data_IF_988749913642
#
_entry.id   IF_988749913642
#
_cell.length_a   1.000
_cell.length_b   1.000
_cell.length_c   1.000
_cell.angle_alpha   90.00
_cell.angle_beta   90.00
_cell.angle_gamma   90.00
#
_symmetry.space_group_name_H-M   'P 1'
#
loop_
_entity.id
_entity.type
_entity.pdbx_description
1 polymer ?
#
# COMPACT_ATOMS: atom_id res chain seq x y z
N UNK A 1 -36.88 19.72 -20.78
CA UNK A 1 -37.61 18.75 -21.25
C UNK A 1 -36.18 18.28 -22.12
N UNK A 2 -35.24 17.27 -21.17
CA UNK A 2 -34.26 16.96 -21.73
C UNK A 2 -33.98 15.29 -21.43
N UNK A 3 -33.90 14.73 -22.16
CA UNK A 3 -34.53 12.94 -21.75
C UNK A 3 -33.25 12.55 -20.72
N UNK A 4 -33.44 11.71 -19.80
CA UNK A 4 -32.61 10.93 -18.59
C UNK A 4 -32.09 9.74 -19.52
N UNK A 5 -30.40 9.58 -19.31
CA UNK A 5 -30.25 8.89 -19.98
C UNK A 5 -29.45 8.05 -18.62
N UNK A 6 -30.44 6.84 -18.17
CA UNK A 6 -30.11 5.83 -16.80
C UNK A 6 -28.74 5.25 -17.38
N UNK A 7 -27.81 5.19 -16.68
CA UNK A 7 -26.97 4.24 -16.68
C UNK A 7 -26.81 3.49 -15.16
N UNK A 8 -27.33 2.47 -14.90
CA UNK A 8 -27.15 1.28 -14.08
C UNK A 8 -25.68 1.24 -14.92
N UNK A 9 -24.70 1.09 -13.63
CA UNK A 9 -23.49 0.87 -13.63
C UNK A 9 -22.84 -0.64 -13.42
N UNK A 10 -23.99 -1.26 -14.27
CA UNK A 10 -22.88 -2.87 -14.49
C UNK A 10 -21.32 -2.39 -14.91
N UNK A 11 -20.32 -3.00 -14.47
CA UNK A 11 -19.12 -2.96 -15.59
C UNK A 11 -19.56 -3.31 -16.72
N UNK A 12 -19.58 -2.93 -17.77
CA UNK A 12 -20.11 -2.63 -18.96
C UNK A 12 -19.52 -3.63 -19.82
N UNK A 13 -18.36 -3.44 -19.47
CA UNK A 13 -16.79 -4.22 -20.41
C UNK A 13 -17.01 -5.69 -19.57
N UNK A 14 -17.22 -5.92 -18.44
CA UNK A 14 -17.05 -7.22 -17.71
C UNK A 14 -18.76 -7.89 -18.00
N UNK A 15 -19.59 -7.34 -18.17
CA UNK A 15 -21.08 -7.66 -18.77
C UNK A 15 -20.90 -8.07 -20.17
N UNK A 16 -20.15 -7.44 -20.87
CA UNK A 16 -20.43 -7.60 -22.31
C UNK A 16 -19.43 -8.98 -22.49
N UNK A 17 -18.32 -8.87 -21.73
CA UNK A 17 -17.18 -9.85 -22.07
C UNK A 17 -17.89 -11.42 -21.63
N UNK A 18 -18.86 -11.08 -20.57
CA UNK A 18 -18.91 -12.68 -20.24
C UNK A 18 -20.46 -13.41 -21.22
N UNK A 19 -21.15 -12.42 -21.41
CA UNK A 19 -22.09 -12.42 -22.82
C UNK A 19 -21.74 -13.13 -23.73
N UNK A 20 -20.47 -12.67 -24.39
CA UNK A 20 -19.68 -13.39 -25.22
C UNK A 20 -19.48 -14.38 -25.37
N UNK A 21 -18.67 -14.32 -24.25
CA UNK A 21 -17.67 -16.04 -23.63
C UNK A 21 -18.79 -16.55 -23.53
N UNK A 22 -19.91 -16.12 -22.98
CA UNK A 22 -21.07 -17.30 -23.01
C UNK A 22 -22.14 -17.97 -24.20
N UNK A 23 -21.83 -16.91 -25.18
CA UNK A 23 -22.13 -17.07 -26.46
C UNK A 23 -21.53 -17.86 -27.38
N UNK A 24 -20.29 -17.62 -27.13
CA UNK A 24 -19.09 -18.67 -27.82
C UNK A 24 -19.28 -20.25 -27.54
N UNK A 25 -19.06 -19.85 -26.10
CA UNK A 25 -19.55 -21.28 -25.45
C UNK A 25 -20.61 -21.93 -25.58
N UNK A 26 -21.87 -21.63 -25.76
CA UNK A 26 -23.59 -22.02 -25.88
C UNK A 26 -22.89 -22.49 -27.55
N UNK A 27 -22.76 -21.61 -28.84
CA UNK A 27 -22.34 -22.11 -29.98
C UNK A 27 -22.00 -23.76 -30.45
N UNK A 28 -20.34 -23.34 -29.65
CA UNK A 28 -19.65 -24.69 -29.09
C UNK A 28 -20.48 -25.91 -28.83
N UNK A 29 -21.01 -25.61 -27.69
CA UNK A 29 -22.02 -26.88 -27.13
C UNK A 29 -22.81 -27.55 -28.00
N UNK A 30 -23.92 -26.37 -28.82
CA UNK A 30 -25.14 -26.79 -29.55
C UNK A 30 -24.45 -27.67 -30.85
N UNK A 31 -23.10 -26.98 -31.29
CA UNK A 31 -22.76 -27.43 -32.21
C UNK A 31 -21.85 -28.87 -32.06
N UNK A 32 -21.51 -28.82 -31.01
CA UNK A 32 -21.10 -30.57 -30.67
C UNK A 32 -22.10 -31.30 -30.21
N UNK A 33 -22.98 -30.78 -29.60
CA UNK A 33 -24.37 -31.82 -29.21
C UNK A 33 -25.06 -32.06 -30.38
N UNK A 34 -25.27 -30.85 -31.36
CA UNK A 34 -25.86 -31.66 -32.58
C UNK A 34 -24.87 -32.59 -33.76
N UNK A 35 -23.79 -32.44 -33.54
CA UNK A 35 -22.90 -33.42 -34.50
C UNK A 35 -22.93 -35.10 -33.59
N UNK A 36 -23.02 -34.93 -32.41
CA UNK A 36 -22.48 -36.52 -31.42
C UNK A 36 -24.42 -36.94 -32.16
N UNK A 37 -25.16 -36.21 -31.73
CA UNK A 37 -26.99 -36.67 -31.91
C UNK A 37 -27.06 -37.16 -32.84
N UNK A 38 -26.52 -36.77 -34.12
CA UNK A 38 -26.95 -37.00 -35.65
C UNK A 38 -26.52 -37.91 -36.14
N UNK A 39 -25.70 -38.87 -35.36
CA UNK A 39 -25.77 -40.22 -35.57
C UNK A 39 -27.55 -40.96 -34.93
N UNK A 40 -27.53 -40.53 -33.99
CA UNK A 40 -28.74 -41.15 -33.26
C UNK A 40 -30.28 -40.41 -33.76
N UNK A 41 -30.26 -39.90 -34.64
CA UNK A 41 -31.08 -39.13 -34.98
C UNK A 41 -31.70 -39.27 -36.55
N UNK A 42 -30.55 -39.34 -37.15
CA UNK A 42 -30.77 -39.49 -38.96
C UNK A 42 -30.15 -40.81 -39.15
N UNK A 43 -30.81 -41.11 -40.04
CA UNK A 43 -30.32 -42.38 -40.84
C UNK A 43 -29.29 -42.63 -41.36
N UNK A 44 -27.95 -43.28 -41.54
CA UNK A 44 -27.03 -43.63 -41.89
C UNK A 44 -26.56 -43.30 -43.73
N UNK A 45 -27.77 -44.10 -44.19
CA UNK A 45 -27.83 -43.60 -45.56
C UNK A 45 -28.69 -42.54 -45.98
N UNK A 46 -29.00 -42.09 -44.85
CA UNK A 46 -29.69 -41.19 -45.05
C UNK A 46 -29.41 -39.60 -45.82
N UNK A 47 -29.99 -38.79 -47.17
CA UNK A 47 -29.33 -37.79 -47.91
C UNK A 47 -29.38 -36.70 -46.96
N UNK A 48 -29.36 -36.45 -45.57
CA UNK A 48 -29.34 -35.06 -44.59
C UNK A 48 -28.82 -35.65 -43.97
N UNK A 49 -28.25 -36.68 -43.71
CA UNK A 49 -27.13 -37.29 -42.35
C UNK A 49 -25.32 -36.71 -42.85
N UNK A 50 -25.32 -36.52 -43.64
CA UNK A 50 -23.59 -35.80 -43.72
C UNK A 50 -24.09 -34.44 -43.96
N UNK A 51 -24.60 -33.60 -44.74
CA UNK A 51 -24.85 -32.13 -44.63
C UNK A 51 -25.11 -31.58 -43.17
N UNK A 52 -26.15 -32.43 -42.05
CA UNK A 52 -25.94 -31.59 -41.06
C UNK A 52 -25.14 -31.77 -39.83
N UNK A 53 -24.62 -32.95 -40.23
CA UNK A 53 -22.75 -33.50 -39.54
C UNK A 53 -21.86 -32.38 -39.88
N UNK A 54 -22.01 -32.23 -40.99
CA UNK A 54 -20.71 -31.21 -41.47
C UNK A 54 -20.91 -29.83 -41.15
N UNK A 55 -22.10 -29.73 -40.82
CA UNK A 55 -22.69 -28.25 -40.54
C UNK A 55 -22.27 -28.25 -39.21
N UNK A 56 -22.83 -28.72 -38.42
CA UNK A 56 -22.76 -28.84 -36.91
C UNK A 56 -21.22 -28.47 -36.77
N UNK A 57 -20.40 -29.53 -37.26
CA UNK A 57 -18.84 -29.63 -37.34
C UNK A 57 -18.60 -28.16 -37.41
N UNK A 58 -18.56 -27.42 -38.42
CA UNK A 58 -18.31 -25.90 -38.71
C UNK A 58 -19.25 -24.97 -37.36
N UNK A 59 -19.88 -25.38 -37.14
CA UNK A 59 -20.76 -24.45 -35.86
C UNK A 59 -20.07 -24.65 -35.15
N UNK A 60 -19.55 -25.90 -34.39
CA UNK A 60 -18.86 -26.19 -33.34
C UNK A 60 -17.54 -25.61 -33.80
N UNK A 61 -16.80 -25.78 -34.41
CA UNK A 61 -15.27 -25.45 -35.17
C UNK A 61 -15.49 -23.64 -34.98
N UNK A 62 -16.56 -22.65 -35.19
CA UNK A 62 -16.51 -21.39 -34.91
C UNK A 62 -16.81 -21.13 -33.55
N UNK A 63 -17.70 -21.79 -33.00
CA UNK A 63 -17.94 -21.15 -31.40
C UNK A 63 -16.21 -21.65 -30.63
N UNK A 64 -15.16 -22.29 -31.13
CA UNK A 64 -13.75 -22.97 -30.69
C UNK A 64 -12.86 -21.61 -30.93
N UNK A 65 -12.66 -20.95 -32.46
CA UNK A 65 -12.15 -20.25 -32.78
C UNK A 65 -12.13 -18.88 -31.79
N UNK A 66 -13.72 -18.54 -32.16
CA UNK A 66 -14.37 -17.36 -31.20
C UNK A 66 -14.06 -17.74 -29.69
N UNK A 67 -14.36 -18.46 -28.79
CA UNK A 67 -13.56 -18.78 -27.57
C UNK A 67 -12.25 -18.86 -27.57
N UNK A 68 -11.19 -18.94 -28.15
CA UNK A 68 -9.74 -18.96 -28.22
C UNK A 68 -9.34 -17.11 -28.63
N UNK A 69 -10.40 -16.17 -29.75
CA UNK A 69 -10.13 -15.44 -29.73
C UNK A 69 -10.53 -14.10 -28.21
N UNK A 70 -11.51 -14.35 -27.84
CA UNK A 70 -11.84 -13.85 -26.66
C UNK A 70 -10.70 -14.00 -25.19
N UNK A 71 -10.53 -15.42 -24.71
CA UNK A 71 -9.58 -15.73 -24.36
C UNK A 71 -8.14 -15.20 -24.33
N UNK A 72 -7.74 -15.49 -26.02
CA UNK A 72 -6.30 -15.28 -25.88
C UNK A 72 -5.85 -13.88 -26.55
N UNK A 73 -6.57 -14.06 -27.36
CA UNK A 73 -5.99 -13.22 -28.72
C UNK A 73 -6.61 -11.71 -28.31
N UNK A 74 -7.73 -11.44 -27.67
CA UNK A 74 -8.10 -10.08 -27.33
C UNK A 74 -7.78 -9.61 -25.75
N UNK A 75 -7.11 -10.21 -25.12
CA UNK A 75 -6.16 -9.49 -24.09
C UNK A 75 -4.94 -9.30 -24.63
N UNK A 76 -4.24 -9.82 -25.26
CA UNK A 76 -2.75 -9.67 -25.89
C UNK A 76 -3.08 -8.37 -26.75
N UNK A 77 -4.12 -8.40 -28.07
CA UNK A 77 -4.62 -7.32 -28.27
C UNK A 77 -4.51 -5.90 -27.72
N UNK A 78 -5.42 -6.38 -26.55
CA UNK A 78 -5.74 -5.09 -26.09
C UNK A 78 -4.85 -4.41 -25.10
N UNK A 79 -3.88 -5.33 -24.45
CA UNK A 79 -2.87 -4.55 -24.09
C UNK A 79 -2.02 -4.05 -24.88
N UNK A 80 -1.61 -4.60 -26.16
CA UNK A 80 -0.68 -4.05 -27.14
C UNK A 80 -1.70 -2.56 -27.50
N UNK A 81 -2.93 -2.84 -27.66
CA UNK A 81 -3.55 -1.40 -28.23
C UNK A 81 -3.04 -0.57 -26.61
N UNK A 82 -3.39 -0.65 -25.50
CA UNK A 82 -2.97 -0.45 -24.33
C UNK A 82 -1.47 0.29 -24.48
N UNK A 83 -0.19 0.09 -24.77
CA UNK A 83 0.65 0.24 -24.75
C UNK A 83 1.30 1.26 -25.79
N UNK A 84 0.38 1.20 -26.98
CA UNK A 84 0.26 2.15 -28.14
C UNK A 84 -0.16 3.20 -27.37
N UNK A 85 -1.36 3.12 -27.13
CA UNK A 85 -2.18 3.87 -26.85
C UNK A 85 -1.73 5.27 -25.73
N UNK A 86 -0.93 4.44 -24.66
CA UNK A 86 -0.30 5.07 -23.41
C UNK A 86 0.84 6.10 -24.23
N UNK A 87 1.59 4.92 -25.07
CA UNK A 87 2.91 5.90 -26.19
C UNK A 87 2.13 7.12 -26.55
N UNK A 88 1.29 7.36 -26.87
CA UNK A 88 0.58 8.31 -28.34
C UNK A 88 -0.06 9.39 -27.41
N UNK A 89 -0.60 9.06 -26.04
CA UNK A 89 -1.51 9.74 -25.11
C UNK A 89 -0.24 10.78 -24.26
N UNK A 90 0.67 10.25 -23.58
CA UNK A 90 2.11 10.54 -22.71
C UNK A 90 3.20 9.73 -23.28
N UNK A 91 3.72 10.44 -24.58
CA UNK A 91 5.24 10.05 -24.90
C UNK A 91 6.36 10.69 -24.65
N UNK A 92 6.54 11.57 -23.78
CA UNK A 92 7.71 11.66 -22.76
C UNK A 92 7.56 10.99 -21.41
N UNK A 93 6.54 10.57 -20.84
CA UNK A 93 6.15 9.32 -19.92
C UNK A 93 7.12 8.34 -20.26
N UNK A 94 6.35 7.95 -21.34
CA UNK A 94 6.89 6.35 -21.82
C UNK A 94 8.42 6.79 -22.07
N UNK A 95 8.57 7.00 -23.10
CA UNK A 95 10.18 7.68 -22.81
C UNK A 95 10.95 7.71 -21.98
N UNK A 96 10.42 8.34 -20.98
CA UNK A 96 11.35 8.61 -19.43
C UNK A 96 10.56 7.45 -18.90
N UNK A 97 10.50 6.42 -19.30
CA UNK A 97 10.32 5.41 -18.20
C UNK A 97 9.36 5.43 -16.89
N UNK A 98 8.72 6.56 -17.05
CA UNK A 98 7.62 7.05 -15.90
C UNK A 98 6.23 6.16 -16.02
N UNK A 99 6.21 5.11 -14.99
CA UNK A 99 5.26 3.79 -14.98
C UNK A 99 3.96 4.60 -14.06
N UNK A 100 3.89 5.67 -13.25
CA UNK A 100 3.00 6.35 -12.68
C UNK A 100 3.56 7.42 -12.04
N UNK A 101 2.87 8.54 -12.01
CA UNK A 101 2.81 9.48 -10.86
C UNK A 101 1.76 9.78 -10.01
N UNK A 102 1.56 9.44 -8.41
CA UNK A 102 1.15 9.15 -7.78
C UNK A 102 0.89 10.65 -6.85
N UNK A 103 0.25 11.22 -6.35
CA UNK A 103 -0.35 12.11 -5.43
C UNK A 103 0.55 12.21 -4.25
N UNK A 104 0.23 10.92 -3.47
CA UNK A 104 0.69 10.35 -2.00
C UNK A 104 1.14 9.12 -2.37
N UNK A 105 1.56 8.68 -0.84
CA UNK A 105 1.76 7.13 -0.58
C UNK A 105 0.56 6.43 -0.86
N UNK A 106 -0.62 6.73 -0.16
CA UNK A 106 -1.90 5.98 0.15
C UNK A 106 -2.48 5.55 -1.75
N UNK A 107 -2.38 6.45 -2.25
CA UNK A 107 -2.60 6.22 -4.08
C UNK A 107 -1.48 5.43 -5.01
N UNK A 108 -0.12 5.54 -3.87
CA UNK A 108 0.70 4.74 -4.76
C UNK A 108 0.53 3.25 -4.12
N UNK A 109 0.34 3.01 -2.80
CA UNK A 109 -0.30 1.98 -2.34
C UNK A 109 -1.10 1.06 -2.43
N UNK A 110 -2.37 1.54 -3.39
CA UNK A 110 -3.79 0.94 -4.01
C UNK A 110 -3.48 0.66 -5.18
N UNK A 111 -2.30 0.93 -6.28
CA UNK A 111 -1.47 0.59 -7.63
C UNK A 111 -0.75 -0.48 -7.48
N UNK A 112 -0.08 0.02 -6.15
CA UNK A 112 1.27 -1.33 -5.54
C UNK A 112 1.26 -1.25 -4.72
N UNK A 113 1.19 -2.91 -3.74
CA UNK A 113 1.54 -2.85 -2.81
C UNK A 113 3.13 -3.01 -2.10
N UNK A 114 3.46 -2.12 -0.90
CA UNK A 114 4.86 -2.63 -0.64
C UNK A 114 5.94 -3.84 -0.86
N UNK A 115 4.41 -4.97 -0.66
CA UNK A 115 4.58 -6.13 -0.62
C UNK A 115 5.13 -6.68 -2.01
N UNK A 116 3.92 -6.39 -2.79
CA UNK A 116 4.60 -6.66 -4.47
C UNK A 116 5.81 -6.06 -4.61
N UNK A 117 5.74 -5.01 -4.94
CA UNK A 117 7.30 -4.29 -4.67
C UNK A 117 8.57 -5.53 -5.05
N UNK A 118 8.44 -6.11 -3.59
CA UNK A 118 9.51 -7.09 -2.89
C UNK A 118 9.23 -8.75 -2.90
N UNK A 119 8.48 -9.11 -3.62
CA UNK A 119 8.12 -10.06 -3.75
C UNK A 119 8.91 -10.84 -4.73
N UNK A 120 9.54 -10.11 -5.83
CA UNK A 120 10.69 -10.69 -6.87
C UNK A 120 12.07 -9.85 -6.79
N UNK A 121 12.41 -9.20 -5.87
CA UNK A 121 13.89 -8.96 -5.57
C UNK A 121 15.15 -10.26 -5.73
N UNK A 122 15.59 -9.88 -6.34
CA UNK A 122 16.73 -10.89 -6.57
C UNK A 122 18.34 -10.31 -6.25
N UNK A 123 18.37 -9.37 -6.09
CA UNK A 123 19.81 -9.21 -5.73
C UNK A 123 20.17 -7.91 -4.58
N UNK A 124 19.42 -6.96 -4.70
CA UNK A 124 19.79 -6.04 -4.14
C UNK A 124 18.12 -4.62 -3.45
N UNK A 125 17.87 -4.48 -2.32
CA UNK A 125 17.02 -3.64 -2.02
C UNK A 125 17.36 -2.02 -1.51
N UNK A 126 17.31 -1.01 -2.11
CA UNK A 126 18.26 0.39 -0.96
C UNK A 126 17.03 1.15 -1.12
N UNK A 127 17.19 1.94 0.18
CA UNK A 127 15.82 2.50 0.83
C UNK A 127 16.57 3.54 1.42
N UNK A 128 16.10 5.25 0.69
CA UNK A 128 16.55 6.16 1.35
C UNK A 128 15.18 7.26 1.82
N UNK A 129 15.59 7.45 3.16
CA UNK A 129 14.73 8.72 3.63
C UNK A 129 15.00 9.31 4.68
N UNK A 130 14.22 10.62 5.10
CA UNK A 130 14.16 10.89 6.44
C UNK A 130 14.64 10.62 7.63
N UNK A 131 13.75 9.64 8.25
CA UNK A 131 13.80 9.02 8.91
C UNK A 131 13.67 7.34 9.31
N UNK A 132 13.13 6.82 8.05
CA UNK A 132 12.70 5.89 7.76
C UNK A 132 11.83 4.79 9.03
N UNK A 133 11.35 5.21 9.67
CA UNK A 133 10.08 4.84 10.50
C UNK A 133 9.59 4.06 10.46
N UNK A 134 8.37 4.41 9.18
CA UNK A 134 7.49 3.05 8.58
C UNK A 134 8.26 1.29 8.18
N UNK A 135 9.23 1.52 7.42
CA UNK A 135 10.39 0.85 7.23
C UNK A 135 10.80 0.01 8.38
N UNK A 136 11.12 0.60 9.02
CA UNK A 136 11.81 -0.15 10.46
C UNK A 136 10.88 -0.44 11.17
N UNK A 137 9.47 -0.50 11.18
CA UNK A 137 8.23 -0.60 11.67
C UNK A 137 7.16 -1.35 10.89
N UNK A 138 6.73 -1.36 9.95
CA UNK A 138 5.44 -1.89 9.25
C UNK A 138 6.36 -2.59 8.29
N UNK A 139 7.63 -2.68 7.67
CA UNK A 139 8.06 -3.46 6.89
C UNK A 139 9.36 -4.30 7.25
N UNK A 140 9.21 -4.32 8.82
CA UNK A 140 10.48 -4.77 9.34
C UNK A 140 10.32 -6.35 8.75
N UNK A 141 9.45 -7.20 9.46
CA UNK A 141 9.80 -8.96 9.22
C UNK A 141 9.87 -8.85 7.70
N UNK A 142 9.45 -7.83 6.54
CA UNK A 142 9.76 -8.39 5.08
C UNK A 142 10.78 -7.89 5.10
N UNK A 143 11.90 -6.86 5.53
CA UNK A 143 13.65 -6.42 5.16
C UNK A 143 14.07 -8.04 6.09
N UNK A 144 13.22 -8.37 7.11
CA UNK A 144 14.33 -9.41 7.86
C UNK A 144 14.19 -10.64 7.03
N UNK A 145 13.17 -11.23 6.34
CA UNK A 145 12.83 -12.26 5.49
C UNK A 145 14.00 -11.87 4.38
N UNK A 146 13.96 -10.99 3.45
CA UNK A 146 14.76 -10.52 2.11
C UNK A 146 15.92 -10.80 2.74
N UNK A 147 16.54 -10.45 4.00
CA UNK A 147 17.96 -10.25 4.18
C UNK A 147 18.58 -12.16 4.54
N UNK A 148 17.77 -12.66 5.38
CA UNK A 148 17.77 -13.96 5.70
C UNK A 148 17.40 -14.90 4.26
N UNK A 149 17.10 -14.34 3.07
CA UNK A 149 17.26 -14.90 1.95
C UNK A 149 17.83 -14.76 0.88
N UNK A 150 19.28 -13.70 1.62
CA UNK A 150 20.73 -13.89 1.12
C UNK A 150 20.29 -11.85 0.02
N UNK A 151 18.88 -11.52 0.22
CA UNK A 151 19.37 -10.20 -0.60
C UNK A 151 20.05 -8.99 0.15
N UNK A 152 20.69 -8.43 -0.38
CA UNK A 152 21.33 -7.02 0.03
C UNK A 152 20.88 -6.05 0.24
N UNK A 153 20.27 -5.41 1.81
CA UNK A 153 19.84 -4.44 1.93
C UNK A 153 20.48 -3.30 2.37
N UNK A 154 20.29 -2.35 1.89
CA UNK A 154 21.09 -1.03 1.91
C UNK A 154 19.72 0.05 2.20
N UNK A 155 20.00 0.41 3.76
CA UNK A 155 19.42 1.52 4.50
C UNK A 155 20.09 3.07 4.28
N UNK A 156 19.20 4.39 4.81
CA UNK A 156 19.81 5.38 3.98
C UNK A 156 18.91 6.48 4.82
N UNK A 157 19.33 7.08 6.12
CA UNK A 157 18.67 7.62 7.36
C UNK A 157 19.20 9.11 7.49
N UNK A 158 18.43 9.80 7.92
CA UNK A 158 19.43 11.51 8.45
C UNK A 158 20.23 10.71 10.14
N UNK A 159 21.31 11.72 9.65
CA UNK A 159 22.05 11.43 11.16
C UNK A 159 21.30 12.72 12.66
N UNK A 160 20.70 11.87 13.88
CA UNK A 160 20.05 12.24 14.62
C UNK A 160 21.12 13.64 15.10
N UNK A 161 22.24 13.74 15.10
CA UNK A 161 23.05 14.85 15.27
C UNK A 161 23.51 15.71 13.86
N UNK A 162 22.68 15.65 12.87
CA UNK A 162 22.49 16.68 12.13
C UNK A 162 22.13 18.12 12.26
N UNK A 163 22.79 19.66 12.09
CA UNK A 163 22.00 20.64 12.10
C UNK A 163 20.98 20.78 11.00
N UNK A 164 21.00 19.69 9.97
CA UNK A 164 19.60 19.62 9.24
C UNK A 164 18.42 19.12 10.34
N UNK A 165 18.48 18.10 11.04
CA UNK A 165 17.65 17.36 11.82
C UNK A 165 16.82 18.85 12.85
N UNK A 166 18.11 19.35 13.48
CA UNK A 166 18.03 20.50 14.68
C UNK A 166 16.74 21.76 13.85
N UNK A 167 17.68 21.82 12.60
CA UNK A 167 16.46 22.76 11.73
C UNK A 167 15.25 22.52 11.37
N UNK A 168 14.79 21.23 10.90
CA UNK A 168 13.99 20.80 10.67
C UNK A 168 12.55 20.57 12.07
N UNK A 169 13.42 20.31 12.94
CA UNK A 169 12.93 20.04 14.46
C UNK A 169 12.35 21.52 14.61
N UNK A 170 12.65 22.66 14.39
CA UNK A 170 12.37 23.96 15.32
C UNK A 170 11.56 24.67 14.17
N UNK A 171 11.48 24.21 12.76
CA UNK A 171 10.57 24.35 11.93
C UNK A 171 9.19 24.04 12.07
N UNK A 172 9.23 22.80 12.45
CA UNK A 172 8.22 22.33 13.20
C UNK A 172 7.66 22.23 14.83
N UNK A 173 8.02 23.60 14.87
CA UNK A 173 7.38 24.23 16.21
C UNK A 173 8.18 23.76 17.31
N UNK A 174 9.62 22.99 17.19
CA UNK A 174 10.49 22.73 18.49
C UNK A 174 10.48 21.31 19.14
N UNK A 175 9.26 20.99 18.68
CA UNK A 175 8.89 19.38 19.03
C UNK A 175 9.42 18.03 18.91
N UNK A 176 10.24 17.41 19.54
CA UNK A 176 11.43 16.86 19.54
C UNK A 176 10.97 15.41 18.53
N UNK A 177 9.66 14.98 17.92
CA UNK A 177 8.89 13.95 17.26
C UNK A 177 9.66 13.56 16.58
N UNK A 178 10.44 14.78 15.59
CA UNK A 178 11.27 14.40 14.19
C UNK A 178 12.57 13.30 15.02
N UNK A 179 13.23 14.14 15.61
CA UNK A 179 14.69 13.81 16.49
C UNK A 179 14.10 11.65 16.49
N UNK A 180 13.34 12.32 17.77
CA UNK A 180 12.64 10.76 18.31
C UNK A 180 12.27 9.45 17.30
N UNK A 181 11.97 10.48 15.62
CA UNK A 181 11.46 9.14 14.84
C UNK A 181 12.56 8.95 14.46
N UNK A 182 13.80 9.01 14.23
CA UNK A 182 15.14 9.16 13.36
C UNK A 182 16.08 7.42 14.63
N UNK A 183 16.26 8.47 16.11
CA UNK A 183 16.05 7.80 17.04
C UNK A 183 15.84 6.24 17.17
N UNK A 184 14.53 6.16 17.08
CA UNK A 184 13.77 4.98 17.37
C UNK A 184 13.83 4.32 16.08
N UNK A 185 13.86 4.57 14.71
CA UNK A 185 14.51 3.98 13.63
C UNK A 185 15.86 2.80 14.06
N UNK A 186 16.50 4.69 14.20
CA UNK A 186 18.19 3.31 14.36
C UNK A 186 18.25 2.51 15.50
N UNK A 187 17.09 2.69 16.74
CA UNK A 187 17.02 1.32 17.14
C UNK A 187 16.61 0.15 17.02
N UNK A 188 15.43 0.68 16.15
CA UNK A 188 14.30 -0.74 15.76
C UNK A 188 15.60 -1.40 14.62
N UNK A 189 16.34 -1.18 13.71
CA UNK A 189 17.10 -1.47 12.68
C UNK A 189 18.59 -1.71 13.48
N UNK A 190 19.18 -1.50 14.55
CA UNK A 190 19.85 -2.14 15.51
C UNK A 190 18.73 -3.43 15.80
N UNK A 191 18.57 -3.55 15.96
CA UNK A 191 17.52 -4.62 17.26
C UNK A 191 16.96 -5.97 15.86
N UNK A 192 16.90 -5.03 14.64
CA UNK A 192 16.64 -6.06 13.41
C UNK A 192 17.97 -6.66 13.05
N UNK A 193 18.90 -6.13 12.89
CA UNK A 193 20.47 -6.85 12.48
C UNK A 193 20.70 -7.45 13.64
N UNK A 194 20.78 -7.66 15.03
CA UNK A 194 21.08 -8.35 15.55
C UNK A 194 20.18 -9.86 15.71
N UNK A 195 18.80 -9.68 15.09
CA UNK A 195 18.44 -10.66 14.94
C UNK A 195 18.01 -11.64 13.83
N UNK A 196 18.85 -10.90 12.82
CA UNK A 196 19.24 -11.27 11.65
C UNK A 196 20.60 -12.01 11.84
N UNK A 197 21.63 -11.70 12.25
CA UNK A 197 23.21 -12.00 13.16
C UNK A 197 22.65 -13.45 13.65
N UNK A 198 21.74 -13.52 14.76
CA UNK A 198 21.09 -14.61 15.36
C UNK A 198 20.83 -15.79 14.97
N UNK A 199 20.03 -15.28 13.70
CA UNK A 199 19.31 -16.86 13.22
C UNK A 199 19.77 -17.44 11.69
N UNK A 200 20.81 -16.50 11.17
CA UNK A 200 21.56 -16.44 9.75
C UNK A 200 22.54 -17.44 10.16
N UNK A 201 22.37 -19.05 9.20
CA UNK A 201 23.23 -20.16 9.40
C UNK A 201 24.11 -19.62 8.43
N UNK A 202 25.98 -20.05 8.72
CA UNK A 202 27.20 -20.24 8.31
C UNK A 202 26.89 -20.17 6.72
N UNK A 203 26.96 -19.08 5.80
CA UNK A 203 27.08 -19.35 4.19
C UNK A 203 26.21 -18.72 3.55
N UNK A 204 24.99 -18.42 3.96
CA UNK A 204 23.84 -17.06 3.24
C UNK A 204 23.40 -16.24 4.25
N UNK A 205 24.82 -15.10 4.18
CA UNK A 205 24.60 -13.50 5.09
C UNK A 205 23.69 -12.95 3.85
N UNK A 206 22.83 -12.67 3.76
CA UNK A 206 22.50 -11.11 3.02
C UNK A 206 23.21 -10.28 3.92
N UNK A 207 23.00 -8.86 3.59
CA UNK A 207 23.30 -8.06 4.68
C UNK A 207 22.58 -6.86 4.41
N UNK A 208 21.97 -6.59 6.27
CA UNK A 208 21.79 -5.34 5.98
C UNK A 208 22.86 -4.19 6.45
N UNK A 209 22.55 -3.02 5.81
CA UNK A 209 23.90 -2.18 5.96
C UNK A 209 22.83 -0.78 6.41
N UNK A 210 23.27 -0.19 6.97
CA UNK A 210 22.39 1.07 7.44
C UNK A 210 24.23 2.10 7.31
N UNK A 211 23.41 3.24 6.84
CA UNK A 211 24.31 4.83 6.59
C UNK A 211 22.73 5.73 6.90
N UNK A 212 24.01 6.77 7.59
CA UNK A 212 22.95 8.31 8.06
C UNK A 212 24.03 8.93 7.06
N UNK A 213 23.02 10.19 6.84
CA UNK A 213 23.54 11.69 5.80
C UNK A 213 23.11 12.64 6.38
N UNK A 214 23.48 13.73 7.12
CA UNK A 214 23.97 15.04 7.37
C UNK A 214 22.86 16.60 6.41
N UNK A 215 23.02 16.03 5.02
CA UNK A 215 22.13 17.09 4.17
C UNK A 215 20.90 16.94 4.15
N UNK A 216 19.90 18.22 2.88
CA UNK A 216 18.69 18.48 2.84
C UNK A 216 18.62 17.05 1.88
N UNK A 217 17.43 15.93 2.24
CA UNK A 217 17.56 14.98 1.31
C UNK A 217 16.23 15.82 -0.03
N UNK A 218 16.49 15.50 -1.03
CA UNK A 218 15.61 16.34 -2.35
C UNK A 218 14.75 15.30 -2.15
N UNK A 219 14.24 13.92 -1.95
CA UNK A 219 13.00 13.03 -1.99
C UNK A 219 13.93 11.62 -1.33
N UNK A 220 12.65 11.03 -1.17
CA UNK A 220 12.95 9.90 -0.37
C UNK A 220 12.44 8.61 -1.60
N UNK A 221 13.27 7.56 -1.44
CA UNK A 221 13.70 6.32 -2.46
C UNK A 221 13.66 5.23 -2.15
N UNK A 222 12.98 4.20 -2.55
CA UNK A 222 13.11 2.93 -2.88
C UNK A 222 13.16 2.28 -4.29
N UNK A 223 15.13 2.09 -4.38
CA UNK A 223 15.35 1.02 -5.16
C UNK A 223 15.57 -0.43 -5.41
N UNK A 224 14.95 -0.76 -6.21
CA UNK A 224 14.78 -2.35 -6.11
C UNK A 224 15.44 -2.95 -7.80
N UNK A 225 16.30 -3.93 -7.33
CA UNK A 225 17.61 -4.52 -8.43
C UNK A 225 18.04 -3.36 -9.57
N UNK A 226 18.74 -1.96 -8.93
CA UNK A 226 19.24 -0.83 -9.69
C UNK A 226 20.16 -1.49 -10.67
N UNK A 227 20.65 -2.04 -10.96
CA UNK A 227 21.67 -3.11 -11.84
C UNK A 227 21.14 -3.67 -12.98
N UNK A 228 19.92 -4.21 -12.46
CA UNK A 228 19.01 -5.49 -13.39
C UNK A 228 18.64 -4.56 -13.97
N UNK A 229 18.15 -5.00 -15.74
CA UNK A 229 17.10 -4.87 -16.47
C UNK A 229 15.83 -4.59 -16.22
N UNK A 230 15.53 -5.31 -14.96
CA UNK A 230 14.10 -5.29 -14.35
C UNK A 230 13.78 -4.34 -13.29
N UNK A 231 14.63 -3.62 -13.31
CA UNK A 231 15.01 -2.93 -12.06
C UNK A 231 13.84 -1.62 -11.66
N UNK A 232 13.28 -1.04 -10.52
CA UNK A 232 12.16 -0.46 -10.53
C UNK A 232 12.91 0.93 -8.92
N UNK A 233 12.48 2.05 -9.47
CA UNK A 233 12.77 3.11 -8.56
C UNK A 233 11.28 3.45 -7.98
N UNK A 234 10.89 3.88 -6.60
CA UNK A 234 9.97 4.74 -6.47
C UNK A 234 10.20 6.00 -6.27
N UNK A 235 10.50 7.33 -6.44
CA UNK A 235 10.53 8.30 -5.77
C UNK A 235 9.79 9.41 -5.22
N UNK A 236 9.74 9.66 -3.82
CA UNK A 236 8.82 10.44 -3.51
C UNK A 236 9.76 11.73 -3.18
N UNK A 237 9.05 12.59 -4.25
CA UNK A 237 9.19 14.06 -4.57
C UNK A 237 9.41 15.27 -3.40
N UNK A 238 10.06 15.67 -3.10
CA UNK A 238 10.10 17.24 -2.46
C UNK A 238 10.87 16.72 -0.76
N UNK A 239 11.78 18.05 -0.10
CA UNK A 239 12.28 17.63 0.87
C UNK A 239 11.59 17.48 1.98
N UNK A 240 11.77 16.63 2.81
CA UNK A 240 11.12 16.56 4.16
C UNK A 240 11.22 17.41 5.30
N UNK A 241 10.61 18.50 5.05
CA UNK A 241 10.98 20.09 5.99
C UNK A 241 9.77 19.78 7.37
N UNK A 242 9.55 18.23 8.04
CA UNK A 242 8.83 18.28 8.79
C UNK A 242 7.28 18.66 8.64
N UNK A 243 7.17 18.79 7.85
CA UNK A 243 5.43 19.01 7.55
C UNK A 243 4.84 17.84 7.02
N UNK A 244 3.26 17.66 7.36
CA UNK A 244 3.03 16.37 6.52
C UNK A 244 1.75 17.10 5.17
N UNK A 245 2.85 17.64 4.50
CA UNK A 245 2.32 17.75 3.12
C UNK A 245 2.51 16.65 2.41
N UNK A 246 1.34 16.37 1.27
CA UNK A 246 1.51 15.11 0.09
C UNK A 246 2.23 15.39 -0.41
N UNK A 247 3.25 14.61 -1.03
CA UNK A 247 4.15 14.29 -1.44
C UNK A 247 4.32 13.35 -3.03
N UNK A 248 3.76 13.74 -3.81
CA UNK A 248 4.18 13.14 -5.20
C UNK A 248 4.77 11.67 -5.05
N UNK A 249 4.57 10.46 -5.47
CA UNK A 249 5.34 9.50 -5.54
C UNK A 249 5.87 9.40 -7.28
N UNK A 250 6.56 9.04 -8.16
CA UNK A 250 7.08 8.79 -9.14
C UNK A 250 7.34 7.00 -9.12
N UNK A 251 6.78 6.62 -9.92
CA UNK A 251 7.38 4.71 -9.88
C UNK A 251 7.93 5.04 -11.48
N UNK A 252 9.45 4.35 -11.49
CA UNK A 252 10.21 4.28 -13.11
C UNK A 252 10.67 3.18 -12.97
N UNK A 253 11.01 2.83 -14.30
CA UNK A 253 11.40 1.43 -15.18
C UNK A 253 12.50 1.87 -15.74
N UNK A 254 13.36 0.69 -15.69
CA UNK A 254 14.81 1.59 -16.58
C UNK A 254 14.15 1.06 -18.00
N UNK A 255 14.53 2.67 -18.48
CA UNK A 255 14.63 2.88 -20.30
C UNK A 255 15.71 3.71 -20.63
N UNK A 256 16.27 3.75 -22.23
CA UNK A 256 17.27 4.36 -22.62
C UNK A 256 16.96 6.02 -22.44
N UNK A 257 18.01 7.05 -21.66
CA UNK A 257 17.92 8.25 -21.55
C UNK A 257 16.52 8.45 -20.79
N UNK A 258 16.15 7.68 -20.02
CA UNK A 258 15.15 7.93 -19.00
C UNK A 258 15.00 8.16 -17.54
N UNK A 259 14.42 8.76 -17.25
CA UNK A 259 14.56 9.42 -15.38
C UNK A 259 15.23 8.42 -14.38
N UNK A 260 15.01 6.68 -14.83
CA UNK A 260 15.80 5.53 -13.95
C UNK A 260 17.27 6.12 -13.43
N UNK A 261 18.14 6.24 -14.52
CA UNK A 261 19.42 6.43 -14.31
C UNK A 261 19.72 8.00 -13.33
N UNK A 262 19.16 8.59 -14.00
CA UNK A 262 18.72 9.75 -13.05
C UNK A 262 18.95 9.79 -11.44
N UNK A 263 17.75 9.13 -11.28
CA UNK A 263 16.81 8.47 -9.74
C UNK A 263 18.55 7.96 -9.10
N UNK A 264 18.98 6.63 -9.75
CA UNK A 264 19.79 5.90 -9.76
C UNK A 264 20.97 6.61 -9.12
N UNK A 265 21.46 7.48 -10.10
CA UNK A 265 22.80 8.35 -9.64
C UNK A 265 22.98 9.29 -8.31
N UNK A 266 21.22 9.79 -7.92
CA UNK A 266 20.75 10.84 -7.43
C UNK A 266 20.92 9.67 -5.85
N UNK A 267 20.63 8.49 -5.94
CA UNK A 267 20.35 7.45 -4.54
C UNK A 267 22.03 7.33 -4.44
N UNK A 268 22.86 6.90 -5.41
CA UNK A 268 24.40 6.56 -5.28
C UNK A 268 24.70 7.71 -4.44
N UNK A 269 24.78 9.51 -5.20
CA UNK A 269 25.16 10.07 -4.38
C UNK A 269 25.02 10.40 -2.93
N UNK A 270 23.85 10.17 -2.52
CA UNK A 270 23.71 10.54 -1.44
C UNK A 270 24.06 9.65 -0.36
N UNK A 271 24.81 8.19 -1.46
CA UNK A 271 24.91 7.13 -0.47
C UNK A 271 26.57 7.15 -0.55
N UNK A 272 27.04 7.96 -1.50
CA UNK A 272 28.62 8.47 -1.15
C UNK A 272 29.05 9.04 -0.31
N UNK A 273 28.08 10.19 -0.26
CA UNK A 273 28.43 11.09 1.03
C UNK A 273 27.64 10.76 2.39
N UNK A 274 27.52 9.51 2.72
CA UNK A 274 26.73 9.22 3.86
C UNK A 274 28.00 8.04 4.81
N UNK A 275 27.70 8.40 5.88
CA UNK A 275 28.64 7.21 6.99
C UNK A 275 27.91 6.44 7.16
N UNK A 276 28.94 4.79 7.51
CA UNK A 276 28.02 3.93 8.20
C UNK A 276 27.87 3.98 9.36
N UNK A 277 26.55 3.42 9.80
CA UNK A 277 26.02 3.91 11.44
C UNK A 277 26.88 2.43 11.97
N UNK A 278 26.92 2.83 13.33
CA UNK A 278 27.75 1.76 13.87
C UNK A 278 26.72 1.01 14.73
N UNK A 279 26.37 -0.24 14.17
CA UNK A 279 25.06 -1.42 14.70
C UNK A 279 25.23 -2.22 15.56
N UNK A 280 26.69 -2.19 16.03
CA UNK A 280 27.17 -2.68 17.24
C UNK A 280 27.32 -1.91 18.28
N UNK A 281 27.30 -0.49 18.15
CA UNK A 281 27.98 0.31 19.43
C UNK A 281 26.32 0.18 20.68
N UNK A 282 27.01 -0.08 21.91
CA UNK A 282 26.36 -0.04 22.97
C UNK A 282 25.39 1.24 22.73
N UNK A 283 23.84 0.57 22.95
CA UNK A 283 22.77 1.55 23.10
C UNK A 283 23.27 2.44 23.37
N UNK A 284 23.25 4.17 22.63
CA UNK A 284 23.31 5.33 22.82
C UNK A 284 21.83 5.89 23.86
N UNK A 285 20.85 5.09 24.08
CA UNK A 285 19.61 5.21 25.04
C UNK A 285 20.10 4.01 25.90
N UNK A 286 21.33 4.30 27.24
CA UNK A 286 21.70 2.94 27.98
C UNK A 286 20.68 3.00 29.37
N UNK A 287 19.04 3.58 29.26
CA UNK A 287 18.46 3.17 29.86
C UNK A 287 17.56 1.95 29.17
N UNK A 288 16.79 1.05 29.51
CA UNK A 288 16.83 -0.30 29.43
C UNK A 288 15.08 0.20 28.84
N UNK A 289 15.28 1.39 27.87
CA UNK A 289 13.47 2.26 27.26
C UNK A 289 13.49 1.08 25.72
N UNK A 290 12.49 0.48 25.38
CA UNK A 290 12.17 -0.30 24.27
C UNK A 290 11.31 0.90 23.48
N UNK A 291 11.18 0.73 22.65
CA UNK A 291 10.05 1.76 22.15
C UNK A 291 9.18 0.30 20.81
N UNK A 292 7.69 0.99 20.80
CA UNK A 292 7.22 0.23 20.07
C UNK A 292 6.55 1.00 19.15
N UNK A 293 5.79 1.33 17.67
CA UNK A 293 5.61 1.70 17.11
C UNK A 293 4.20 1.51 16.06
N UNK A 294 2.82 1.46 16.00
CA UNK A 294 2.20 0.78 14.98
C UNK A 294 1.80 2.11 14.43
N UNK A 295 1.20 1.91 13.12
CA UNK A 295 0.93 2.48 12.21
C UNK A 295 -1.04 2.45 11.57
N UNK A 296 -1.95 2.85 10.96
CA UNK A 296 -2.83 2.70 10.71
C UNK A 296 -2.51 1.79 9.07
N UNK A 297 -2.67 0.68 8.56
CA UNK A 297 -2.36 -0.16 7.55
C UNK A 297 -3.44 -1.03 7.16
N UNK A 298 -3.03 -2.08 6.49
CA UNK A 298 -3.52 -3.50 6.53
C UNK A 298 -3.48 -4.51 7.89
N UNK A 299 -3.22 -4.11 9.10
CA UNK A 299 -2.99 -4.53 10.06
C UNK A 299 -4.06 -3.64 10.74
N UNK A 300 -5.25 -2.83 10.61
CA UNK A 300 -6.13 -2.36 11.01
C UNK A 300 -6.94 -3.57 10.76
N UNK A 301 -7.86 -3.47 11.53
CA UNK A 301 -9.40 -4.52 11.66
C UNK A 301 -10.55 -3.76 11.79
N UNK A 302 -11.16 -3.99 10.84
CA UNK A 302 -13.13 -3.06 11.16
C UNK A 302 -13.69 -4.57 11.61
N UNK A 303 -15.08 -4.21 12.03
CA UNK A 303 -15.86 -5.22 12.81
C UNK A 303 -16.72 -5.65 11.40
N UNK A 304 -17.18 -6.07 10.97
CA UNK A 304 -18.20 -6.64 10.19
C UNK A 304 -19.42 -7.18 10.84
N UNK A 305 -20.30 -6.41 10.77
CA UNK A 305 -21.84 -6.83 11.34
C UNK A 305 -22.42 -8.17 10.50
N UNK A 306 -22.27 -8.45 9.44
CA UNK A 306 -23.45 -9.29 9.20
C UNK A 306 -22.33 -10.82 9.29
N UNK A 307 -21.13 -10.20 9.22
CA UNK A 307 -20.64 -11.99 9.55
C UNK A 307 -19.95 -12.02 11.16
N UNK A 308 -20.51 -10.82 12.07
CA UNK A 308 -20.13 -11.08 13.21
C UNK A 308 -18.73 -11.12 13.38
N UNK A 309 -17.89 -10.93 12.46
CA UNK A 309 -15.92 -10.96 12.44
C UNK A 309 -15.52 -9.84 12.54
N UNK A 310 -13.86 -9.99 12.76
CA UNK A 310 -13.19 -8.71 12.44
C UNK A 310 -12.42 -8.94 11.25
N UNK A 311 -12.50 -8.27 10.66
CA UNK A 311 -11.97 -8.22 8.74
C UNK A 311 -10.95 -6.76 8.56
N UNK A 312 -9.80 -7.66 7.80
CA UNK A 312 -9.00 -6.73 7.44
C UNK A 312 -9.49 -5.40 6.56
N UNK A 313 -8.63 -4.13 7.34
CA UNK A 313 -9.26 -2.79 6.78
C UNK A 313 -9.09 -2.63 5.59
N UNK A 314 -9.16 -1.91 4.33
CA UNK A 314 -9.23 -1.70 2.87
C UNK A 314 -8.43 0.10 3.08
N UNK A 315 -6.86 0.09 2.13
CA UNK A 315 -6.85 1.49 2.46
C UNK A 315 -7.23 2.46 1.15
N UNK A 316 -7.87 3.27 1.70
CA UNK A 316 -9.04 4.17 1.17
C UNK A 316 -8.75 5.15 0.84
N UNK A 317 -9.78 5.98 -0.35
CA UNK A 317 -9.32 6.60 -1.34
C UNK A 317 -9.53 8.05 -0.57
N UNK A 318 -8.50 8.75 -0.58
CA UNK A 318 -8.22 9.61 -0.16
C UNK A 318 -9.07 10.92 -0.76
N UNK A 319 -9.88 11.85 0.17
CA UNK A 319 -10.40 12.88 0.28
C UNK A 319 -9.82 14.18 -0.41
N UNK A 320 -10.17 14.91 -0.88
CA UNK A 320 -9.56 16.32 -1.32
C UNK A 320 -9.43 17.04 -0.11
N UNK A 321 -7.70 17.67 0.53
CA UNK A 321 -7.65 18.22 0.95
C UNK A 321 -7.00 17.43 2.27
N UNK A 322 -6.87 16.19 2.26
CA UNK A 322 -7.06 15.09 3.55
C UNK A 322 -5.12 15.38 3.22
N UNK A 323 -4.95 15.11 4.98
CA UNK A 323 -3.26 15.05 5.28
C UNK A 323 -2.93 13.83 5.73
N UNK A 324 -1.69 13.49 5.39
CA UNK A 324 -1.44 12.35 5.53
C UNK A 324 -0.67 12.02 7.55
N UNK A 325 -0.54 10.99 8.04
CA UNK A 325 0.16 11.17 8.92
C UNK A 325 1.61 10.09 8.27
N UNK A 326 2.72 10.33 8.91
CA UNK A 326 3.68 9.83 8.31
C UNK A 326 4.43 8.41 9.05
N UNK A 327 4.18 7.55 7.76
CA UNK A 327 4.03 6.37 7.97
C UNK A 327 3.01 5.31 8.15
N UNK A 328 1.84 6.07 8.07
CA UNK A 328 0.64 5.49 8.07
C UNK A 328 -0.57 5.84 6.82
N UNK A 329 -1.41 4.77 6.38
CA UNK A 329 -2.19 5.09 5.40
C UNK A 329 -2.95 5.34 5.86
N UNK A 330 -4.45 6.19 5.03
CA UNK A 330 -5.91 6.03 5.05
C UNK A 330 -6.57 4.96 4.98
N UNK A 331 -7.34 4.19 5.99
CA UNK A 331 -8.20 2.82 5.98
C UNK A 331 -9.85 3.32 5.85
N UNK A 332 -10.33 2.79 5.65
CA UNK A 332 -11.61 2.52 5.94
C UNK A 332 -12.03 0.78 5.48
N UNK A 333 -13.30 0.48 5.72
CA UNK A 333 -13.94 -0.91 4.92
C UNK A 333 -13.98 -1.28 3.71
N UNK A 334 -13.43 -0.28 2.75
CA UNK A 334 -13.80 -0.63 1.48
C UNK A 334 -12.66 0.62 0.68
N UNK A 335 -12.14 0.45 -0.60
CA UNK A 335 -11.27 1.27 -0.92
C UNK A 335 -12.31 2.84 -1.43
N UNK A 336 -13.20 2.46 -1.91
CA UNK A 336 -14.63 3.27 -1.50
C UNK A 336 -15.91 3.56 -1.64
N UNK A 337 -15.91 4.71 -1.00
CA UNK A 337 -17.50 4.78 0.21
C UNK A 337 -18.62 4.26 -1.02
N UNK A 338 -19.60 3.46 -1.02
CA UNK A 338 -20.84 3.08 -1.67
C UNK A 338 -21.84 4.71 -1.74
N UNK A 339 -22.16 4.61 -2.75
CA UNK A 339 -23.37 5.42 -3.13
C UNK A 339 -24.65 5.63 -1.31
N UNK A 340 -25.43 4.80 -1.02
CA UNK A 340 -25.74 4.37 -0.68
C UNK A 340 -25.46 4.95 1.18
N UNK A 341 -24.18 4.07 1.28
CA UNK A 341 -23.26 4.41 2.05
C UNK A 341 -23.14 6.44 3.14
N UNK A 342 -22.93 6.63 1.55
CA UNK A 342 -22.38 8.00 1.62
C UNK A 342 -23.52 8.99 1.44
N UNK A 343 -24.93 8.53 1.16
CA UNK A 343 -25.99 9.18 1.13
C UNK A 343 -26.61 9.23 2.79
N UNK A 344 -26.73 8.28 3.50
CA UNK A 344 -26.99 8.17 4.89
C UNK A 344 -26.24 7.77 6.22
N UNK A 345 -24.86 8.49 5.71
CA UNK A 345 -23.87 8.62 6.53
C UNK A 345 -23.67 7.15 7.38
N UNK A 346 -22.86 6.50 7.93
CA UNK A 346 -22.11 4.99 8.37
C UNK A 346 -21.82 5.34 9.82
N UNK A 347 -21.49 4.09 10.64
CA UNK A 347 -20.53 3.97 12.29
C UNK A 347 -20.02 2.50 11.92
N UNK A 348 -18.55 2.07 11.97
CA UNK A 348 -18.08 1.34 11.93
C UNK A 348 -17.00 1.92 12.85
N UNK A 349 -16.88 0.22 13.53
CA UNK A 349 -15.66 -0.26 14.37
C UNK A 349 -14.62 -0.65 13.63
N UNK A 350 -13.34 0.22 13.88
CA UNK A 350 -11.67 -0.05 13.85
C UNK A 350 -11.20 -1.11 15.03
N UNK A 351 -10.71 -1.55 15.18
CA UNK A 351 -9.49 -1.91 16.15
C UNK A 351 -7.84 -2.27 15.48
N UNK A 352 -6.94 -2.02 16.61
CA UNK A 352 -5.76 -2.56 16.53
C UNK A 352 -5.53 -3.26 17.94
N UNK A 353 -4.74 -4.82 17.50
CA UNK A 353 -3.89 -5.30 18.71
C UNK A 353 -2.63 -5.24 18.92
N UNK A 354 -1.97 -5.05 20.16
CA UNK A 354 -0.79 -5.42 20.22
C UNK A 354 -0.14 -5.85 21.70
N UNK A 355 0.81 -6.13 21.88
CA UNK A 355 1.24 -6.95 23.33
C UNK A 355 2.79 -5.98 23.27
N UNK A 356 2.62 -5.94 24.94
CA UNK A 356 3.17 -5.23 25.70
C UNK A 356 4.06 -6.01 27.21
N UNK A 357 5.16 -6.68 26.64
CA UNK A 357 5.85 -7.07 27.98
C UNK A 357 6.51 -6.35 28.86
N UNK A 358 5.52 -5.72 29.51
CA UNK A 358 6.24 -4.71 31.22
C UNK A 358 5.34 -5.43 32.27
N UNK A 359 6.47 -5.85 32.59
CA UNK A 359 5.95 -6.56 34.24
C UNK A 359 5.45 -5.28 35.05
N UNK A 360 5.62 -4.43 34.79
CA UNK A 360 5.34 -2.86 35.80
C UNK A 360 4.57 -1.78 35.19
N UNK A 361 3.82 -1.26 35.41
CA UNK A 361 3.12 -0.30 34.82
C UNK A 361 3.33 1.18 34.47
N UNK A 362 4.74 1.40 35.52
CA UNK A 362 5.68 2.57 35.81
C UNK A 362 6.83 2.41 34.86
N UNK A 363 6.47 1.55 33.73
CA UNK A 363 7.48 0.77 33.00
C UNK A 363 7.17 2.05 31.63
N UNK A 364 6.31 1.78 31.11
CA UNK A 364 5.23 3.00 30.55
C UNK A 364 6.04 4.34 30.68
N UNK A 365 7.01 5.09 30.20
CA UNK A 365 7.53 6.51 29.66
C UNK A 365 6.39 7.34 28.87
N UNK A 366 5.94 6.57 27.88
CA UNK A 366 5.33 7.32 27.00
C UNK A 366 4.40 6.18 26.48
N UNK A 367 2.99 6.88 26.02
CA UNK A 367 2.25 6.46 25.24
C UNK A 367 1.54 6.91 24.04
N UNK A 368 1.55 7.00 23.52
CA UNK A 368 0.97 8.48 22.35
C UNK A 368 0.59 7.86 20.56
N UNK A 369 -1.14 8.46 20.72
CA UNK A 369 -1.27 8.23 19.34
C UNK A 369 -1.83 9.97 19.19
N UNK A 370 -1.17 9.80 17.35
CA UNK A 370 -1.46 10.63 16.06
C UNK A 370 -2.58 10.07 15.70
N UNK A 371 -3.76 10.89 15.75
CA UNK A 371 -4.97 10.38 14.85
C UNK A 371 -5.42 11.51 14.14
N UNK A 372 -6.14 11.23 13.01
CA UNK A 372 -7.53 12.24 11.89
C UNK A 372 -8.34 10.65 11.49
N UNK A 373 -9.10 11.42 11.23
CA UNK A 373 -10.71 10.96 10.71
C UNK A 373 -11.41 11.68 9.61
N UNK A 374 -11.67 11.41 8.42
CA UNK A 374 -12.91 12.02 8.29
C UNK A 374 -14.60 11.21 8.55
N UNK A 375 -15.11 11.35 9.04
CA UNK A 375 -15.91 12.55 9.82
C UNK A 375 -15.04 12.75 11.07
N UNK A 376 -15.66 11.74 11.90
CA UNK A 376 -15.24 12.11 13.63
C UNK A 376 -15.01 10.42 14.26
N UNK A 377 -13.89 10.93 15.02
CA UNK A 377 -13.61 9.53 15.44
C UNK A 377 -13.72 9.47 17.06
N UNK A 378 -14.40 8.01 17.80
CA UNK A 378 -14.29 8.31 19.60
C UNK A 378 -13.61 7.27 19.08
N UNK A 379 -12.24 7.12 20.51
CA UNK A 379 -11.47 5.93 20.88
C UNK A 379 -11.86 5.25 22.23
N UNK A 380 -11.33 4.05 22.11
CA UNK A 380 -11.29 3.35 23.59
C UNK A 380 -10.47 2.51 23.48
N UNK A 381 -9.26 2.97 24.33
CA UNK A 381 -8.00 2.23 24.84
C UNK A 381 -8.49 1.43 25.97
N UNK A 382 -8.38 -0.58 26.14
CA UNK A 382 -8.44 -1.41 26.66
C UNK A 382 -9.71 -1.22 27.65
N UNK A 383 -11.16 -0.74 26.83
CA UNK A 383 -12.39 -0.56 26.89
C UNK A 383 -12.77 0.77 27.98
N UNK A 384 -11.64 1.20 27.80
CA UNK A 384 -11.77 2.73 28.49
C UNK A 384 -12.27 3.57 27.36
N UNK A 385 -13.57 4.30 27.54
CA UNK A 385 -13.68 5.08 26.34
C UNK A 385 -12.84 6.77 26.37
N UNK A 386 -12.43 7.24 25.67
CA UNK A 386 -11.97 8.77 25.57
C UNK A 386 -13.35 9.29 25.37
N UNK A 387 -13.23 10.61 26.10
CA UNK A 387 -14.98 11.73 26.17
C UNK A 387 -14.74 12.55 24.64
N UNK A 388 -13.52 12.43 24.39
CA UNK A 388 -13.25 13.80 22.93
C UNK A 388 -13.40 12.95 21.91
N UNK A 389 -14.30 13.57 20.84
CA UNK A 389 -14.48 13.11 19.26
C UNK A 389 -13.22 13.78 18.71
N UNK A 390 -12.73 13.21 17.73
CA UNK A 390 -11.29 13.53 17.22
C UNK A 390 -11.86 13.50 15.12
N UNK A 391 -11.73 14.50 14.70
CA UNK A 391 -12.39 14.69 13.56
C UNK A 391 -11.54 16.00 12.63
N UNK A 392 -10.79 15.39 11.46
CA UNK A 392 -10.03 17.03 10.93
C UNK A 392 -9.24 16.22 10.01
N UNK A 393 -9.81 15.91 8.59
CA UNK A 393 -8.97 15.18 8.00
C UNK A 393 -7.70 16.20 7.05
N UNK A 394 -8.69 17.22 7.13
CA UNK A 394 -7.92 18.69 6.02
C UNK A 394 -7.47 19.13 7.22
N UNK A 395 -7.20 19.02 8.53
CA UNK A 395 -6.20 19.87 9.65
C UNK A 395 -5.24 19.82 9.29
N UNK A 396 -4.21 21.27 9.76
CA UNK A 396 -2.49 20.86 9.36
C UNK A 396 -2.29 19.99 10.13
N UNK A 397 -2.16 19.98 11.78
CA UNK A 397 -1.53 19.33 12.21
C UNK A 397 -2.53 18.02 13.08
N UNK A 398 -2.44 16.54 13.17
CA UNK A 398 -2.99 15.57 13.93
C UNK A 398 -3.33 15.75 15.02
N UNK A 399 -4.50 15.09 15.65
CA UNK A 399 -4.54 14.58 16.98
C UNK A 399 -3.32 14.30 17.84
N UNK A 400 -2.75 14.78 19.11
CA UNK A 400 -1.76 13.81 19.83
C UNK A 400 -2.58 13.37 21.17
N UNK A 401 -2.66 12.13 21.26
CA UNK A 401 -3.77 12.08 22.15
C UNK A 401 -2.88 10.99 22.99
N UNK A 402 -2.60 11.21 24.56
CA UNK A 402 -2.24 10.58 24.98
C UNK A 402 -2.51 9.65 26.13
N UNK A 403 -2.01 8.58 25.81
CA UNK A 403 -2.79 6.92 26.19
C UNK A 403 -1.90 6.17 27.43
N UNK A 404 -0.66 6.62 28.09
CA UNK A 404 -0.36 6.12 28.82
C UNK A 404 -0.90 5.52 30.13
N UNK A 405 -1.94 5.87 30.80
CA UNK A 405 -2.52 5.90 31.55
C UNK A 405 -3.70 4.54 31.57
N UNK A 406 -4.04 4.15 30.36
CA UNK A 406 -4.31 3.08 29.61
C UNK A 406 -4.04 1.65 29.11
N UNK A 407 -2.90 1.92 28.84
CA UNK A 407 -2.12 1.02 28.65
C UNK A 407 -1.62 -0.01 29.81
N UNK A 408 -1.67 -1.45 29.10
CA UNK A 408 -1.42 -2.51 30.34
C UNK A 408 -0.13 -3.50 29.83
N UNK A 409 -0.07 -4.41 30.90
CA UNK A 409 0.52 -5.46 29.98
C UNK A 409 0.23 -6.69 29.19
N UNK A 410 0.91 -7.16 28.68
CA UNK A 410 0.29 -7.98 27.98
C UNK A 410 -0.11 -7.28 26.57
N UNK A 411 -1.65 -8.39 26.14
CA UNK A 411 -2.76 -8.29 24.95
C UNK A 411 -2.78 -6.41 25.36
N UNK A 412 -3.21 -5.45 24.62
CA UNK A 412 -3.96 -4.30 24.76
C UNK A 412 -4.51 -4.33 23.02
N UNK A 413 -5.86 -3.95 22.85
CA UNK A 413 -6.47 -3.15 22.03
C UNK A 413 -6.76 -1.88 22.25
N UNK A 414 -6.62 -1.00 21.31
CA UNK A 414 -6.87 0.60 21.05
C UNK A 414 -8.54 0.25 19.78
N UNK A 415 -9.52 0.44 20.38
CA UNK A 415 -10.57 0.64 19.32
C UNK A 415 -11.03 2.08 18.56
N UNK A 416 -11.36 2.16 17.86
CA UNK A 416 -12.20 3.44 16.83
C UNK A 416 -13.12 3.32 16.55
N UNK A 417 -14.04 3.66 16.63
CA UNK A 417 -15.79 4.47 16.15
C UNK A 417 -15.52 5.39 15.45
N UNK A 418 -15.37 4.74 14.00
CA UNK A 418 -15.38 6.00 13.05
C UNK A 418 -16.98 6.43 12.36
N UNK A 419 -17.48 7.59 12.41
CA UNK A 419 -18.95 7.99 12.10
C UNK A 419 -18.31 8.88 11.00
N UNK A 420 -19.30 8.36 9.64
CA UNK A 420 -19.55 9.12 8.52
C UNK A 420 -20.57 10.00 8.57
N UNK A 421 -20.13 11.35 8.49
CA UNK A 421 -21.63 12.08 8.34
C UNK A 421 -22.34 11.65 7.14
N UNK A 422 -24.25 11.75 6.78
CA UNK A 422 -24.55 11.73 5.68
C UNK A 422 -24.45 13.02 4.59
N UNK A 423 -24.15 12.31 3.55
CA UNK A 423 -23.99 13.22 2.40
C UNK A 423 -25.57 13.19 1.30
N UNK A 424 -26.51 13.55 1.63
CA UNK A 424 -27.81 13.16 1.07
C UNK A 424 -27.95 13.36 -0.51
N UNK A 425 -26.71 14.15 -0.95
CA UNK A 425 -26.86 14.52 -2.70
C UNK A 425 -25.39 13.49 -3.03
N UNK A 426 -25.19 13.22 -2.56
CA UNK A 426 -24.19 12.24 -3.33
C UNK A 426 -25.01 11.19 -4.27
N UNK A 427 -24.27 11.24 -5.53
CA UNK A 427 -24.48 10.45 -6.86
C UNK A 427 -23.71 9.39 -7.43
N UNK A 428 -22.25 9.47 -7.35
CA UNK A 428 -21.23 8.19 -7.61
C UNK A 428 -20.43 7.78 -6.41
N UNK A 429 -20.01 6.61 -6.50
CA UNK A 429 -19.27 6.05 -5.68
C UNK A 429 -17.87 6.38 -5.50
N UNK A 430 -17.52 6.69 -3.86
CA UNK A 430 -16.52 7.89 -4.07
C UNK A 430 -16.46 9.88 -3.05
N UNK A 431 -17.81 9.64 -3.58
CA UNK A 431 -18.12 10.86 -3.15
C UNK A 431 -18.86 10.44 -1.53
N UNK A 432 -18.06 11.57 -0.64
CA UNK A 432 -18.31 11.26 0.76
C UNK A 432 -16.72 10.95 1.42
N UNK A 433 -15.63 10.85 1.10
CA UNK A 433 -14.79 10.56 1.18
C UNK A 433 -14.78 9.69 2.39
N UNK A 434 -14.36 8.42 3.35
CA UNK A 434 -14.11 8.59 5.07
C UNK A 434 -13.34 7.40 4.94
N UNK A 435 -12.33 7.76 6.52
CA UNK A 435 -11.21 7.08 6.40
C UNK A 435 -10.88 7.31 7.91
N UNK A 436 -9.79 6.67 8.43
CA UNK A 436 -9.18 6.57 9.60
C UNK A 436 -7.61 6.55 9.47
N UNK A 437 -6.82 7.35 9.89
CA UNK A 437 -5.25 7.16 9.75
C UNK A 437 -4.62 7.47 11.21
N UNK A 438 -4.04 6.67 11.58
CA UNK A 438 -3.63 7.06 12.49
C UNK A 438 -2.10 6.35 13.46
N UNK A 439 -1.19 6.87 13.88
CA UNK A 439 0.34 6.13 14.59
C UNK A 439 0.31 6.32 15.85
N UNK A 440 0.50 4.66 16.28
CA UNK A 440 0.38 4.88 17.82
C UNK A 440 2.43 4.88 18.23
N UNK A 441 2.87 5.69 19.14
CA UNK A 441 4.00 5.45 19.36
C UNK A 441 4.47 5.32 21.02
N UNK A 442 4.94 4.08 21.43
CA UNK A 442 4.79 3.48 23.33
C UNK A 442 6.43 3.92 23.26
N UNK A 443 6.78 4.47 24.22
CA UNK A 443 8.45 3.94 24.51
C UNK A 443 8.22 3.32 26.17
N UNK A 444 8.71 2.13 26.88
CA UNK A 444 8.74 1.69 27.89
C UNK A 444 9.79 0.85 28.37
N UNK A 445 9.98 0.57 29.60
CA UNK A 445 10.89 -0.22 29.88
C UNK A 445 10.61 -1.54 30.50
#
# INVERSE_FOLDING_TARGET
MTKAVKKSGLNIRQWVRDRILFLAVAIFVIGAGAYISAEHVFDAEGIWFHPVREFALLISLIGMISLGYEIFLRELTFNEYKEALEEIVNPDAVRLGIQGIYKNRSELAQATSFEALFENVKEEIFIGGSSLLSISTASRELIKEKALSGIKIRLLLMDPNSPVVELITRQGGGKHTFLNEIKTSLLLLQKLHDEIQQVSPPGNKGQLIVHSYDSIPSHSFISIDPERSSGVIVADIGPYLGRSTPRPSMLVIKKKKGMFEYWKEMNEVMWEVSHPVDMEAADPTSAKTKTLVLASGTETEYYDRELETWEKASICQMGNGWHGIKGSQWVWVRETVAVEEAKTGSQHKFRIKFDLPIKNPNAIHRAEILLRSDDTCHISVNAVGLRQEYGGAEYPDPFLIDIDQYVQDGENTISFELISYARPDAKDTGENPTGLIYRLHIEYS
#
